data_IF_300912581358
#
_entry.id   IF_300912581358
#
_cell.length_a   1.000
_cell.length_b   1.000
_cell.length_c   1.000
_cell.angle_alpha   90.00
_cell.angle_beta   90.00
_cell.angle_gamma   90.00
#
_symmetry.space_group_name_H-M   'P 1'
#
loop_
_entity.id
_entity.type
_entity.pdbx_description
1 polymer ?
#
# COMPACT_ATOMS: atom_id res chain seq x y z
N UNK A 1 1.31 10.30 30.72
CA UNK A 1 0.84 10.63 28.62
C UNK A 1 0.01 11.72 28.77
N UNK A 2 0.20 12.87 28.87
CA UNK A 2 -0.49 13.89 28.69
C UNK A 2 -1.29 13.89 27.07
N UNK A 3 -2.93 13.40 27.40
CA UNK A 3 -3.74 13.53 25.79
C UNK A 3 -3.54 15.00 25.97
N UNK A 4 -3.57 15.26 24.80
CA UNK A 4 -3.61 16.99 24.42
C UNK A 4 -5.24 16.91 23.32
N UNK A 5 -6.05 17.25 23.77
CA UNK A 5 -7.12 17.26 23.21
C UNK A 5 -7.47 18.39 22.53
N UNK A 6 -6.83 18.98 20.87
CA UNK A 6 -6.95 19.90 20.72
C UNK A 6 -8.19 19.81 19.90
N UNK A 7 -9.10 20.40 20.29
CA UNK A 7 -10.50 20.47 19.96
C UNK A 7 -10.41 22.68 19.66
N UNK A 8 -9.62 22.01 18.17
CA UNK A 8 -9.37 23.39 17.11
C UNK A 8 -10.47 23.68 16.10
N UNK A 9 -11.47 24.97 16.78
CA UNK A 9 -12.17 25.61 15.78
C UNK A 9 -11.14 26.03 14.18
N UNK A 10 -11.13 25.56 13.24
CA UNK A 10 -10.64 25.69 11.79
C UNK A 10 -11.14 27.31 11.23
N UNK A 11 -10.66 28.07 12.21
CA UNK A 11 -10.60 29.42 11.77
C UNK A 11 -9.70 29.98 10.09
N UNK A 12 -10.50 30.17 8.53
CA UNK A 12 -10.00 30.25 8.15
C UNK A 12 -8.89 31.31 7.81
N UNK A 13 -9.21 32.30 9.07
CA UNK A 13 -8.35 33.64 9.03
C UNK A 13 -6.53 33.23 9.38
N UNK A 14 -6.50 31.74 10.09
CA UNK A 14 -5.26 31.17 10.28
C UNK A 14 -4.82 30.38 9.41
N UNK A 15 -5.16 30.58 8.17
CA UNK A 15 -3.85 29.69 7.18
C UNK A 15 -3.27 30.32 6.95
N UNK A 16 -1.97 29.15 6.31
CA UNK A 16 -1.11 30.39 6.11
C UNK A 16 -1.09 30.58 4.42
N UNK A 17 -2.07 30.18 3.88
CA UNK A 17 -2.50 31.06 3.00
C UNK A 17 -3.33 32.60 2.54
N UNK A 18 -3.73 33.05 4.09
CA UNK A 18 -4.66 33.97 4.50
C UNK A 18 -4.06 35.15 4.88
N UNK A 19 -4.11 36.34 3.80
CA UNK A 19 -3.46 37.38 3.83
C UNK A 19 -3.99 38.50 4.56
N UNK A 20 -3.90 39.65 5.54
CA UNK A 20 -5.09 40.71 6.27
C UNK A 20 -4.09 41.86 5.63
N UNK A 21 -4.99 42.54 5.21
CA UNK A 21 -4.50 44.40 5.33
C UNK A 21 -5.53 45.27 6.00
N UNK A 22 -5.19 46.39 6.32
CA UNK A 22 -6.18 47.26 7.17
C UNK A 22 -5.52 48.57 6.30
N UNK A 23 -6.59 49.44 6.10
CA UNK A 23 -6.57 50.38 5.78
C UNK A 23 -5.44 51.53 5.98
N UNK A 24 -4.71 51.66 7.19
CA UNK A 24 -4.12 52.35 8.13
C UNK A 24 -3.31 51.99 9.08
N UNK A 25 -2.62 52.22 10.15
CA UNK A 25 -2.24 51.43 10.83
C UNK A 25 -1.84 52.16 12.17
N UNK A 26 -2.52 52.42 13.50
CA UNK A 26 -2.32 52.99 14.61
C UNK A 26 -0.86 52.29 15.23
N UNK A 27 0.25 53.25 14.98
CA UNK A 27 1.37 52.91 16.27
C UNK A 27 1.66 51.30 15.95
N UNK A 28 1.63 49.96 16.54
CA UNK A 28 1.86 49.32 16.48
C UNK A 28 0.96 48.14 16.21
N UNK A 29 -0.26 48.70 16.22
CA UNK A 29 -1.85 47.56 16.11
C UNK A 29 -1.78 47.00 14.84
N UNK A 30 -0.95 46.34 14.15
CA UNK A 30 -1.09 45.97 12.75
C UNK A 30 -2.69 44.90 12.72
N UNK A 31 -2.53 44.89 11.58
CA UNK A 31 -4.25 44.13 11.24
C UNK A 31 -3.60 42.20 11.16
N UNK A 32 -2.30 41.80 11.52
CA UNK A 32 -2.30 40.36 11.82
C UNK A 32 -1.87 40.40 13.41
N UNK A 33 -2.79 41.20 13.75
CA UNK A 33 -3.16 41.11 15.72
C UNK A 33 -5.06 40.07 15.61
N UNK A 34 -5.61 41.05 14.46
CA UNK A 34 -6.58 40.33 14.32
C UNK A 34 -7.16 38.92 13.83
N UNK A 35 -5.98 38.07 13.56
CA UNK A 35 -6.18 36.98 12.87
C UNK A 35 -4.83 36.05 13.79
N UNK A 36 -4.29 36.53 15.13
CA UNK A 36 -2.96 35.87 15.81
C UNK A 36 -3.62 35.30 16.79
N UNK A 37 -4.75 34.92 17.23
CA UNK A 37 -5.76 34.11 17.67
C UNK A 37 -5.99 34.28 19.16
N UNK A 38 -5.89 35.71 19.29
CA UNK A 38 -6.16 35.87 21.27
C UNK A 38 -7.43 37.08 21.22
N UNK A 39 -8.53 36.05 21.27
CA UNK A 39 -9.64 36.39 21.63
C UNK A 39 -10.32 37.64 22.62
N UNK A 40 -8.70 37.89 23.16
CA UNK A 40 -9.00 39.16 24.09
C UNK A 40 -9.78 40.58 23.77
N UNK A 41 -10.47 41.05 23.85
CA UNK A 41 -10.72 42.32 23.78
C UNK A 41 -10.28 43.53 23.82
N UNK A 42 -9.12 43.37 24.86
CA UNK A 42 -8.25 44.46 25.27
C UNK A 42 -7.33 45.35 24.29
N UNK A 43 -7.45 46.43 23.70
CA UNK A 43 -6.16 47.82 22.84
C UNK A 43 -5.16 46.77 22.43
N UNK A 44 -4.24 46.38 22.99
CA UNK A 44 -2.81 45.55 23.27
C UNK A 44 -3.46 44.65 22.29
N UNK A 45 -4.14 43.94 21.89
CA UNK A 45 -4.51 42.71 21.36
C UNK A 45 -5.64 43.01 19.83
N UNK A 46 -5.25 43.98 19.96
CA UNK A 46 -6.62 44.54 18.89
C UNK A 46 -5.97 45.15 17.37
N UNK A 47 -6.35 44.92 16.08
CA UNK A 47 -5.94 45.80 15.24
C UNK A 47 -6.43 47.05 15.07
N UNK A 48 -5.80 48.04 14.73
CA UNK A 48 -6.35 49.58 15.04
C UNK A 48 -5.53 50.34 13.54
N UNK A 49 -6.91 50.97 13.26
CA UNK A 49 -6.77 51.83 11.88
C UNK A 49 -6.24 53.09 12.46
N UNK A 50 -5.48 54.46 11.74
CA UNK A 50 -5.37 54.85 12.35
C UNK A 50 -6.50 56.35 12.37
N UNK A 51 -6.07 57.14 13.00
CA UNK A 51 -7.20 58.24 13.37
C UNK A 51 -7.43 58.66 12.23
N UNK A 52 -8.33 60.31 12.15
CA UNK A 52 -8.57 61.15 10.93
C UNK A 52 -8.44 60.47 9.39
N UNK A 53 -9.33 59.50 9.62
CA UNK A 53 -9.95 58.28 8.51
C UNK A 53 -11.44 59.08 7.80
N UNK A 54 -11.41 58.95 6.59
CA UNK A 54 -12.83 58.96 6.54
C UNK A 54 -13.44 57.93 6.45
N UNK A 55 -13.07 57.03 6.27
CA UNK A 55 -13.14 55.71 5.74
C UNK A 55 -11.80 54.84 6.39
N UNK A 56 -12.89 53.58 7.51
CA UNK A 56 -11.49 52.80 7.78
C UNK A 56 -12.02 50.96 7.44
N UNK A 57 -10.97 50.60 6.44
CA UNK A 57 -11.16 48.84 6.43
C UNK A 57 -10.25 47.98 6.73
N UNK A 58 -10.73 47.22 6.95
CA UNK A 58 -9.32 45.84 7.38
C UNK A 58 -10.01 44.29 5.99
N UNK A 59 -9.47 44.10 5.35
CA UNK A 59 -9.27 43.24 4.64
C UNK A 59 -8.82 41.95 5.01
N UNK A 60 -9.65 40.69 4.71
CA UNK A 60 -9.20 39.28 4.88
C UNK A 60 -9.03 38.72 3.89
N UNK A 61 -7.68 38.37 2.59
CA UNK A 61 -8.12 37.51 1.34
C UNK A 61 -7.78 36.51 1.85
N UNK A 62 -8.16 34.89 1.64
CA UNK A 62 -8.50 33.35 2.37
C UNK A 62 -7.64 33.20 1.26
N UNK A 63 -7.10 33.25 0.17
CA UNK A 63 -6.48 33.34 -1.11
C UNK A 63 -6.51 31.99 -2.04
N UNK A 64 -7.76 31.72 -1.63
CA UNK A 64 -9.16 31.29 -2.68
C UNK A 64 -10.76 31.24 -1.85
N UNK A 65 -11.46 31.39 -2.80
CA UNK A 65 -13.11 30.94 -2.55
C UNK A 65 -13.33 29.96 -1.67
N UNK A 66 -14.13 30.14 -0.37
CA UNK A 66 -14.51 29.45 0.62
C UNK A 66 -16.28 29.71 0.48
N UNK A 67 -16.77 28.58 0.89
CA UNK A 67 -18.40 28.46 1.00
C UNK A 67 -18.34 28.90 2.54
N UNK A 68 -18.26 30.42 2.64
CA UNK A 68 -18.10 30.96 4.27
C UNK A 68 -19.66 30.54 4.80
N UNK A 69 -19.65 30.25 6.12
CA UNK A 69 -20.93 29.98 6.78
C UNK A 69 -21.44 31.01 7.95
N UNK A 70 -20.06 31.33 8.84
CA UNK A 70 -20.49 32.23 10.23
C UNK A 70 -19.12 33.49 9.89
N UNK A 71 -19.26 34.50 10.06
CA UNK A 71 -17.99 35.33 10.33
C UNK A 71 -18.23 35.90 11.76
N UNK A 72 -17.46 35.53 12.59
CA UNK A 72 -17.76 35.79 14.33
C UNK A 72 -16.38 37.09 14.19
N UNK A 73 -16.92 38.31 14.66
CA UNK A 73 -16.16 39.29 14.66
C UNK A 73 -15.92 40.02 16.46
N UNK A 74 -14.44 39.90 17.20
CA UNK A 74 -13.97 40.29 18.47
C UNK A 74 -13.89 41.76 18.14
N UNK A 75 -14.63 42.81 18.64
CA UNK A 75 -14.07 44.38 18.78
C UNK A 75 -13.78 44.64 20.23
N UNK A 76 -12.63 45.82 20.21
CA UNK A 76 -12.24 46.20 21.10
C UNK A 76 -13.23 46.22 22.45
N UNK A 77 -13.41 45.68 23.77
CA UNK A 77 -14.47 46.15 24.77
C UNK A 77 -14.03 47.72 25.36
N UNK A 78 -15.00 48.94 24.63
CA UNK A 78 -14.43 50.11 24.91
C UNK A 78 -16.16 50.54 24.34
N UNK A 79 -16.61 51.39 25.39
CA UNK A 79 -18.64 51.85 25.14
C UNK A 79 -18.49 52.25 23.91
N UNK A 80 -18.27 51.91 22.63
CA UNK A 80 -18.94 53.29 21.50
C UNK A 80 -19.72 52.31 20.74
N UNK A 81 -20.46 53.41 20.08
CA UNK A 81 -21.95 52.60 19.09
C UNK A 81 -21.03 52.88 17.70
N UNK A 82 -21.59 52.54 16.32
CA UNK A 82 -21.34 52.44 15.24
C UNK A 82 -22.60 52.81 13.88
N UNK A 83 -22.72 53.92 13.20
CA UNK A 83 -23.60 53.72 11.81
C UNK A 83 -23.16 53.74 10.93
N UNK A 84 -24.26 53.81 9.75
CA UNK A 84 -23.75 52.93 8.27
C UNK A 84 -23.44 54.18 7.21
N UNK A 85 -23.33 53.28 6.28
CA UNK A 85 -23.38 53.73 4.89
C UNK A 85 -23.47 52.53 3.36
N UNK A 86 -23.81 52.70 2.69
CA UNK A 86 -23.93 51.76 1.57
C UNK A 86 -22.84 51.62 0.62
N UNK A 87 -22.45 50.67 0.28
CA UNK A 87 -21.06 50.38 -0.82
C UNK A 87 -21.44 49.39 -1.67
N UNK A 88 -21.49 50.06 -3.26
CA UNK A 88 -21.82 49.22 -4.01
C UNK A 88 -20.40 47.93 -4.14
N UNK A 89 -20.89 47.43 -5.33
CA UNK A 89 -20.05 46.04 -5.62
C UNK A 89 -19.60 44.88 -4.55
N UNK A 90 -20.05 44.85 -3.44
CA UNK A 90 -19.96 43.62 -2.25
C UNK A 90 -21.54 43.59 -2.13
N UNK A 91 -21.49 41.92 -1.97
CA UNK A 91 -22.42 41.02 -1.37
C UNK A 91 -22.26 41.33 0.14
N UNK A 92 -23.15 42.23 1.00
CA UNK A 92 -23.28 42.22 2.36
C UNK A 92 -23.83 41.73 3.16
N UNK A 93 -23.29 40.83 4.51
CA UNK A 93 -23.92 40.21 5.19
C UNK A 93 -24.59 40.71 6.33
N UNK A 94 -24.05 41.42 6.70
CA UNK A 94 -24.01 42.47 8.25
C UNK A 94 -23.92 43.65 8.04
N UNK A 95 -25.00 44.84 8.52
CA UNK A 95 -24.94 46.10 8.83
C UNK A 95 -25.13 46.14 9.96
N UNK A 96 -24.27 47.32 10.84
CA UNK A 96 -24.95 47.78 12.49
C UNK A 96 -25.10 48.75 11.87
N UNK A 97 -26.29 48.96 12.82
CA UNK A 97 -26.99 50.21 12.85
C UNK A 97 -27.22 50.79 14.09
N UNK A 98 -26.52 50.35 15.14
CA UNK A 98 -26.31 50.86 16.63
C UNK A 98 -26.06 52.53 16.35
N UNK A 99 -26.42 53.32 17.09
CA UNK A 99 -26.53 54.68 17.52
C UNK A 99 -26.22 54.89 18.74
N UNK A 100 -25.84 55.98 19.08
CA UNK A 100 -25.40 56.73 20.65
C UNK A 100 -26.86 56.89 21.12
N UNK A 101 -27.37 56.53 22.28
CA UNK A 101 -25.60 56.27 23.46
C UNK A 101 -25.33 54.53 23.56
N UNK A 102 -26.04 53.78 22.30
CA UNK A 102 -26.54 52.27 22.63
C UNK A 102 -25.26 51.90 22.04
N UNK A 103 -24.48 50.66 22.86
CA UNK A 103 -23.08 49.86 22.55
C UNK A 103 -23.16 48.67 21.98
N UNK A 104 -22.26 48.84 20.91
CA UNK A 104 -22.42 47.18 20.03
C UNK A 104 -21.52 46.42 20.67
N UNK A 105 -22.09 45.09 20.98
CA UNK A 105 -21.98 43.85 21.04
C UNK A 105 -20.09 43.96 21.17
N UNK A 106 -19.01 43.48 21.97
CA UNK A 106 -17.87 43.15 21.64
C UNK A 106 -17.51 42.14 20.90
N UNK A 107 -18.55 40.82 20.83
CA UNK A 107 -18.70 39.64 20.17
C UNK A 107 -20.03 39.93 19.30
N UNK A 108 -19.72 39.66 18.06
CA UNK A 108 -20.38 39.11 17.27
C UNK A 108 -20.91 38.79 15.65
N UNK A 109 -21.69 37.31 16.31
CA UNK A 109 -21.74 36.11 15.40
C UNK A 109 -22.60 36.26 13.73
N UNK A 110 -22.17 36.81 12.69
CA UNK A 110 -22.63 37.24 11.83
C UNK A 110 -22.88 35.53 10.54
N UNK A 111 -24.19 35.37 10.54
CA UNK A 111 -24.65 34.24 9.49
C UNK A 111 -24.05 34.81 8.13
N UNK A 112 -23.10 34.38 7.48
CA UNK A 112 -22.98 35.21 6.08
C UNK A 112 -22.56 33.72 5.04
N UNK A 113 -23.62 33.17 4.62
CA UNK A 113 -23.60 32.26 3.67
C UNK A 113 -23.53 32.54 2.40
N UNK A 114 -22.48 32.39 1.86
CA UNK A 114 -21.68 32.92 0.71
C UNK A 114 -20.57 32.04 0.33
N UNK A 115 -20.11 31.96 -0.60
CA UNK A 115 -19.02 31.86 -1.47
C UNK A 115 -18.02 33.10 -1.55
N UNK A 116 -17.01 33.03 -1.47
CA UNK A 116 -16.22 34.66 -1.37
C UNK A 116 -14.79 34.07 -0.75
N UNK A 117 -13.84 34.82 -1.25
CA UNK A 117 -12.45 34.70 -1.22
C UNK A 117 -11.81 36.10 -0.27
N UNK A 118 -12.69 36.90 -0.45
CA UNK A 118 -12.81 38.44 0.79
C UNK A 118 -13.45 38.25 2.00
N UNK A 119 -12.98 38.38 2.31
CA UNK A 119 -14.12 39.13 3.83
C UNK A 119 -13.49 40.57 4.45
N UNK A 120 -14.59 41.80 4.06
CA UNK A 120 -14.24 43.11 4.34
C UNK A 120 -15.18 43.65 5.17
N UNK A 121 -14.81 44.31 6.14
CA UNK A 121 -14.72 44.98 7.44
C UNK A 121 -14.77 46.35 6.99
N UNK A 122 -15.53 46.71 7.19
CA UNK A 122 -15.51 49.10 6.92
C UNK A 122 -16.41 49.44 7.88
N UNK A 123 -15.96 50.73 8.27
CA UNK A 123 -16.68 51.33 9.02
C UNK A 123 -16.48 53.20 8.05
N UNK A 124 -17.38 54.08 8.80
CA UNK A 124 -17.35 55.44 8.01
C UNK A 124 -17.69 56.55 9.58
N UNK A 125 -17.64 55.47 10.50
CA UNK A 125 -18.16 56.30 12.11
C UNK A 125 -17.23 56.99 12.14
N UNK A 126 -17.32 58.28 12.81
CA UNK A 126 -16.70 59.47 13.34
C UNK A 126 -16.81 59.40 14.82
N UNK A 127 -16.23 59.51 15.92
CA UNK A 127 -17.02 59.57 17.40
C UNK A 127 -16.69 60.51 17.76
N UNK A 128 -17.98 61.29 17.77
CA UNK A 128 -17.94 62.94 17.98
C UNK A 128 -17.44 63.12 19.71
N UNK A 129 -17.24 62.05 20.50
CA UNK A 129 -17.25 62.30 21.79
C UNK A 129 -16.05 61.87 22.12
N UNK A 130 -14.56 61.45 21.07
CA UNK A 130 -13.46 61.46 21.08
C UNK A 130 -12.53 62.65 21.06
N UNK A 131 -13.34 63.66 20.85
CA UNK A 131 -12.35 65.29 20.63
C UNK A 131 -11.42 65.11 21.57
N UNK A 132 -9.90 65.31 20.81
CA UNK A 132 -9.57 65.59 19.35
C UNK A 132 -9.46 64.58 18.47
N UNK A 133 -9.59 63.92 18.84
CA UNK A 133 -9.82 62.36 18.17
C UNK A 133 -10.77 62.00 16.75
N UNK A 134 -10.59 62.78 15.75
CA UNK A 134 -11.58 62.96 15.16
C UNK A 134 -11.25 61.36 13.67
N UNK A 135 -12.16 61.48 12.93
CA UNK A 135 -12.30 60.31 12.38
C UNK A 135 -12.49 58.57 12.08
N UNK A 136 -13.18 58.17 10.72
CA UNK A 136 -13.46 56.60 11.17
C UNK A 136 -12.14 55.89 11.41
N UNK A 137 -12.43 54.39 12.54
CA UNK A 137 -11.74 54.13 12.73
C UNK A 137 -12.19 52.38 13.54
N UNK A 138 -11.45 51.56 13.03
CA UNK A 138 -11.89 50.50 12.83
C UNK A 138 -10.53 49.46 14.65
N UNK A 139 -11.16 49.07 15.31
CA UNK A 139 -10.69 47.95 16.35
C UNK A 139 -11.15 46.65 16.55
N UNK A 140 -10.44 46.07 15.47
CA UNK A 140 -10.92 44.52 15.82
C UNK A 140 -10.14 43.67 16.18
N UNK A 141 -10.42 43.08 17.29
CA UNK A 141 -9.35 42.16 18.18
C UNK A 141 -9.21 40.51 17.60
N UNK A 142 -10.32 39.95 17.32
CA UNK A 142 -10.41 38.69 16.45
C UNK A 142 -10.98 38.49 14.84
N UNK A 143 -10.74 38.48 14.37
CA UNK A 143 -11.64 37.67 13.14
C UNK A 143 -12.05 36.48 12.93
N UNK A 144 -12.85 35.39 12.98
CA UNK A 144 -12.88 34.11 12.80
C UNK A 144 -14.03 33.91 11.11
N UNK A 145 -13.56 33.29 10.28
CA UNK A 145 -14.11 32.88 9.26
C UNK A 145 -14.45 31.73 9.12
N UNK A 146 -15.89 30.67 9.30
CA UNK A 146 -15.80 29.02 9.34
C UNK A 146 -16.55 29.10 7.71
N UNK A 147 -16.07 27.67 7.82
CA UNK A 147 -16.63 27.44 6.32
C UNK A 147 -17.65 26.19 6.46
N UNK A 148 -18.98 25.86 5.21
CA UNK A 148 -19.28 24.75 5.17
C UNK A 148 -19.27 24.63 3.95
N UNK A 149 -18.53 23.35 3.85
CA UNK A 149 -18.47 22.81 2.27
C UNK A 149 -19.90 22.35 1.68
N UNK A 150 -19.76 22.71 0.50
CA UNK A 150 -20.72 21.80 -0.21
C UNK A 150 -20.72 20.46 -0.30
N UNK A 151 -19.78 19.93 0.18
CA UNK A 151 -19.63 17.93 0.31
C UNK A 151 -20.57 17.86 1.69
N UNK A 152 -21.10 19.03 2.03
CA UNK A 152 -22.01 18.27 3.47
C UNK A 152 -23.59 18.11 2.71
N UNK A 153 -23.97 16.80 2.90
CA UNK A 153 -25.44 16.93 3.05
C UNK A 153 -26.16 18.00 3.37
N UNK A 154 -27.35 18.70 2.06
CA UNK A 154 -27.79 19.76 2.53
C UNK A 154 -27.46 21.14 2.78
N UNK A 155 -26.06 21.15 2.67
CA UNK A 155 -25.07 22.37 3.05
C UNK A 155 -25.36 22.61 4.43
N UNK A 156 -25.22 21.84 4.97
CA UNK A 156 -25.56 21.88 7.04
C UNK A 156 -24.61 21.09 7.35
N UNK A 157 -24.25 22.73 8.18
CA UNK A 157 -22.89 21.80 9.41
C UNK A 157 -23.41 22.50 10.90
N UNK A 158 -22.47 21.99 11.90
CA UNK A 158 -23.02 23.21 13.11
C UNK A 158 -22.18 24.10 12.75
N UNK A 159 -22.41 25.34 13.23
CA UNK A 159 -22.07 26.72 13.15
C UNK A 159 -20.80 27.23 13.64
N UNK A 160 -20.33 25.98 14.96
CA UNK A 160 -19.50 26.46 16.22
C UNK A 160 -18.15 25.29 15.43
N UNK A 161 -18.07 24.41 14.64
CA UNK A 161 -16.98 23.57 14.60
C UNK A 161 -17.04 23.43 13.25
N UNK A 162 -17.71 23.68 12.09
CA UNK A 162 -17.90 23.52 10.85
C UNK A 162 -18.14 22.02 10.90
N UNK A 163 -18.42 20.83 11.29
CA UNK A 163 -19.06 19.43 11.06
C UNK A 163 -20.32 19.43 10.37
N UNK A 164 -20.18 18.51 9.26
CA UNK A 164 -21.44 18.13 8.72
C UNK A 164 -22.60 17.36 9.49
N UNK A 165 -23.93 18.26 9.72
CA UNK A 165 -24.46 17.59 10.71
C UNK A 165 -25.66 15.76 9.92
N UNK A 166 -25.57 16.16 8.80
CA UNK A 166 -26.34 15.16 7.83
C UNK A 166 -25.60 14.26 7.56
N UNK A 167 -24.16 14.18 7.63
CA UNK A 167 -22.95 13.40 6.79
C UNK A 167 -22.31 13.78 5.37
N UNK A 168 -21.54 13.07 4.55
CA UNK A 168 -21.17 13.61 3.50
C UNK A 168 -22.05 13.78 2.08
N UNK A 169 -21.61 14.39 1.08
CA UNK A 169 -21.78 13.83 -0.62
C UNK A 169 -21.26 12.67 -0.73
N UNK A 170 -21.62 11.72 -1.33
CA UNK A 170 -20.72 10.39 -1.65
C UNK A 170 -19.24 10.66 -2.64
N UNK A 171 -18.94 10.20 -1.86
CA UNK A 171 -17.19 10.24 -2.57
C UNK A 171 -16.56 11.04 -1.32
N UNK A 172 -17.15 11.87 -0.37
CA UNK A 172 -16.42 12.28 0.65
C UNK A 172 -16.32 11.47 2.27
N UNK A 173 -15.49 12.16 3.03
CA UNK A 173 -15.97 11.70 4.35
C UNK A 173 -14.46 12.70 5.05
N UNK A 174 -14.34 12.78 6.50
CA UNK A 174 -14.27 13.51 7.49
C UNK A 174 -15.20 13.86 7.97
N UNK A 175 -15.38 14.40 9.11
CA UNK A 175 -16.29 15.35 10.17
C UNK A 175 -16.56 16.87 8.95
N UNK A 176 -15.89 17.02 8.48
CA UNK A 176 -16.57 18.90 7.74
C UNK A 176 -16.42 18.09 5.77
N UNK A 177 -16.27 16.84 5.90
CA UNK A 177 -16.50 16.32 4.72
C UNK A 177 -15.55 16.91 3.40
N UNK A 178 -14.06 17.50 3.98
CA UNK A 178 -13.36 17.94 2.95
C UNK A 178 -12.28 16.76 2.27
N UNK A 179 -12.32 15.87 2.96
CA UNK A 179 -11.52 14.78 2.37
C UNK A 179 -12.22 13.58 1.34
N UNK A 180 -11.52 13.37 0.13
CA UNK A 180 -12.17 12.49 -0.80
C UNK A 180 -11.63 10.71 -0.64
N UNK A 181 -13.08 10.26 -0.72
CA UNK A 181 -12.47 8.77 -0.56
C UNK A 181 -11.80 8.12 -1.49
N UNK A 182 -10.65 7.20 -1.01
CA UNK A 182 -9.53 6.28 -1.96
C UNK A 182 -10.59 5.87 -3.15
N UNK A 183 -10.02 6.10 -4.52
CA UNK A 183 -10.38 5.73 -5.75
C UNK A 183 -10.93 4.51 -5.99
N UNK A 184 -10.24 3.68 -5.55
CA UNK A 184 -10.52 2.49 -5.33
C UNK A 184 -11.69 1.51 -4.44
N UNK A 185 -12.03 2.19 -3.72
CA UNK A 185 -13.32 2.06 -3.40
C UNK A 185 -14.15 1.89 -3.67
N UNK A 186 -15.09 0.81 -3.68
CA UNK A 186 -16.19 0.46 -4.60
C UNK A 186 -17.36 1.97 -4.55
N UNK A 187 -17.88 2.44 -6.05
CA UNK A 187 -18.70 3.27 -5.84
C UNK A 187 -18.30 4.60 -5.10
N UNK A 188 -16.78 4.94 -4.65
CA UNK A 188 -16.23 6.00 -3.63
C UNK A 188 -16.80 5.96 -2.60
N UNK A 189 -17.68 4.91 -2.17
CA UNK A 189 -17.66 4.50 -0.62
C UNK A 189 -16.95 4.07 0.26
N UNK A 190 -16.70 4.87 1.71
CA UNK A 190 -15.66 4.75 2.80
C UNK A 190 -16.64 5.46 3.90
N UNK A 191 -16.12 4.69 4.77
CA UNK A 191 -16.36 4.83 6.18
C UNK A 191 -16.52 6.59 6.66
N UNK A 192 -17.35 7.15 7.29
CA UNK A 192 -17.14 8.64 7.38
C UNK A 192 -16.38 9.15 8.20
N UNK A 193 -15.61 8.53 9.18
CA UNK A 193 -15.00 8.65 10.34
C UNK A 193 -13.16 8.69 10.06
N UNK A 194 -13.10 7.51 9.13
CA UNK A 194 -11.62 7.02 8.99
C UNK A 194 -11.34 6.62 7.43
N UNK A 195 -12.11 7.17 6.43
CA UNK A 195 -12.41 6.94 5.10
C UNK A 195 -11.89 5.45 4.88
N UNK A 196 -11.90 4.58 5.52
CA UNK A 196 -11.95 2.75 5.21
C UNK A 196 -12.99 2.67 4.22
N UNK A 197 -12.34 2.31 2.97
CA UNK A 197 -13.41 1.20 2.21
C UNK A 197 -14.55 0.41 2.64
N UNK A 198 -15.56 0.48 1.94
CA UNK A 198 -16.20 -0.62 2.62
C UNK A 198 -16.00 -2.05 1.73
N UNK A 199 -15.73 -1.96 0.50
CA UNK A 199 -15.11 -3.16 -0.46
C UNK A 199 -14.16 -1.71 -0.98
N UNK A 200 -13.54 -3.02 -2.29
CA UNK A 200 -12.48 -2.26 -2.75
C UNK A 200 -13.51 -3.29 -4.07
N UNK A 201 -13.11 -1.93 -5.63
CA UNK A 201 -13.19 -2.15 -6.71
C UNK A 201 -12.53 -4.01 -6.99
N UNK A 202 -12.75 -4.58 -7.89
CA UNK A 202 -12.10 -5.88 -8.20
C UNK A 202 -10.92 -5.27 -8.80
N UNK A 203 -9.16 -6.12 -8.38
CA UNK A 203 -7.79 -6.30 -8.22
C UNK A 203 -7.55 -5.36 -7.38
N UNK A 204 -8.27 -5.37 -6.41
CA UNK A 204 -8.01 -4.00 -5.12
C UNK A 204 -8.48 -4.79 -4.10
N UNK A 205 -7.32 -4.39 -2.88
CA UNK A 205 -7.50 -4.91 -1.63
C UNK A 205 -6.66 -3.99 -0.43
N UNK A 206 -7.06 -4.25 0.77
CA UNK A 206 -6.62 -3.41 1.95
C UNK A 206 -7.77 -2.53 2.14
N UNK A 207 -7.09 -1.94 3.63
CA UNK A 207 -8.27 -1.48 4.27
C UNK A 207 -8.54 0.69 3.27
N UNK A 208 -7.44 0.68 2.86
CA UNK A 208 -8.17 1.75 1.47
C UNK A 208 -8.04 1.67 0.21
N UNK A 209 -7.60 0.24 -0.23
CA UNK A 209 -7.96 -0.17 -1.46
C UNK A 209 -6.83 0.37 -2.55
N UNK A 210 -5.63 0.27 -1.82
CA UNK A 210 -4.45 1.07 -2.66
C UNK A 210 -3.63 0.01 -2.90
N UNK A 211 -3.75 -1.25 -2.74
CA UNK A 211 -2.55 -2.16 -3.09
C UNK A 211 -3.52 -3.08 -3.95
N UNK A 212 -2.41 -3.77 -5.07
CA UNK A 212 -3.32 -4.34 -6.09
C UNK A 212 -3.53 -5.81 -6.03
N UNK A 213 -4.60 -6.95 -6.58
CA UNK A 213 -4.22 -7.96 -6.17
C UNK A 213 -2.75 -8.27 -7.54
N UNK A 214 -2.40 -9.79 -6.87
CA UNK A 214 -1.58 -10.41 -8.33
C UNK A 214 -2.49 -10.49 -8.92
N UNK A 215 -1.14 -10.26 -10.42
CA UNK A 215 -2.03 -10.58 -11.41
C UNK A 215 -2.04 -11.80 -12.43
N UNK A 216 -1.76 -12.79 -11.21
CA UNK A 216 -1.86 -14.26 -11.38
C UNK A 216 -2.73 -15.08 -10.60
N UNK A 217 -3.59 -14.22 -9.38
CA UNK A 217 -5.10 -14.76 -9.27
C UNK A 217 -6.11 -14.63 -10.02
N UNK A 218 -7.24 -16.00 -10.09
CA UNK A 218 -7.87 -16.03 -11.15
C UNK A 218 -8.78 -14.57 -10.99
N UNK A 219 -9.40 -14.36 -12.19
CA UNK A 219 -10.17 -12.78 -12.53
C UNK A 219 -9.28 -11.71 -11.85
N UNK A 220 -8.08 -11.82 -11.49
CA UNK A 220 -7.34 -10.63 -10.64
C UNK A 220 -8.50 -10.30 -9.21
N UNK A 221 -8.99 -11.79 -8.70
CA UNK A 221 -10.01 -11.80 -7.71
C UNK A 221 -9.40 -11.97 -6.23
N UNK A 222 -9.04 -11.13 -5.24
CA UNK A 222 -8.47 -11.26 -4.03
C UNK A 222 -8.96 -10.84 -2.67
N UNK A 223 -8.28 -11.21 -1.45
CA UNK A 223 -9.06 -11.00 -0.47
C UNK A 223 -9.20 -9.19 -0.35
N UNK A 224 -10.29 -8.91 0.26
CA UNK A 224 -9.86 -7.17 1.03
C UNK A 224 -8.55 -7.30 1.87
N UNK A 225 -9.13 -8.00 3.11
CA UNK A 225 -8.09 -8.04 3.81
C UNK A 225 -6.51 -8.06 3.77
N UNK A 226 -6.49 -8.93 3.29
CA UNK A 226 -4.91 -9.33 3.47
C UNK A 226 -4.11 -9.60 1.72
N UNK A 227 -5.14 -9.80 0.63
CA UNK A 227 -4.80 -9.89 -0.76
C UNK A 227 -4.59 -11.19 -1.18
N UNK A 228 -5.11 -12.19 -0.12
CA UNK A 228 -4.81 -13.42 -1.05
C UNK A 228 -5.85 -13.79 -2.16
N UNK A 229 -5.52 -14.81 -2.90
CA UNK A 229 -6.32 -14.93 -4.03
C UNK A 229 -7.36 -16.30 -3.50
N UNK A 230 -8.44 -15.93 -3.63
CA UNK A 230 -9.81 -16.49 -2.95
C UNK A 230 -10.48 -17.93 -4.40
N UNK A 231 -10.17 -16.98 -5.54
CA UNK A 231 -10.59 -18.00 -6.65
C UNK A 231 -9.50 -18.92 -7.36
N UNK A 232 -8.42 -19.08 -6.55
CA UNK A 232 -6.68 -19.64 -6.61
C UNK A 232 -6.14 -18.60 -7.79
N UNK A 233 -5.15 -19.65 -8.36
CA UNK A 233 -4.12 -19.04 -9.47
C UNK A 233 -4.49 -19.53 -10.86
N UNK A 234 -4.52 -18.65 -11.81
CA UNK A 234 -3.94 -18.64 -13.22
C UNK A 234 -3.19 -20.26 -13.10
N UNK A 235 -3.25 -20.78 -14.24
CA UNK A 235 -2.75 -22.16 -14.40
C UNK A 235 -0.66 -21.87 -14.49
N UNK A 236 -0.17 -22.81 -13.74
CA UNK A 236 1.35 -22.99 -13.68
C UNK A 236 1.43 -21.41 -12.54
N UNK A 237 0.86 -21.44 -11.67
CA UNK A 237 0.68 -20.54 -10.50
C UNK A 237 0.68 -21.10 -9.59
N UNK A 238 1.14 -20.89 -8.19
CA UNK A 238 0.33 -21.22 -6.68
C UNK A 238 0.90 -20.54 -6.09
N UNK A 239 -0.14 -21.01 -4.72
CA UNK A 239 0.37 -20.07 -3.12
C UNK A 239 -0.54 -19.26 -3.29
N UNK A 240 -0.82 -18.80 -1.78
CA UNK A 240 -1.85 -17.84 -1.46
C UNK A 240 -2.06 -16.48 -2.01
N UNK A 241 -0.78 -15.77 -2.42
CA UNK A 241 -0.77 -14.80 -3.53
C UNK A 241 -0.47 -15.35 -4.70
N UNK A 242 -0.73 -16.19 -5.68
CA UNK A 242 0.24 -17.05 -6.60
C UNK A 242 1.23 -16.60 -7.33
N UNK A 243 2.29 -15.95 -6.43
CA UNK A 243 3.95 -15.58 -6.44
C UNK A 243 4.90 -16.79 -6.69
N UNK A 244 3.84 -17.89 -6.76
CA UNK A 244 5.18 -19.22 -7.13
C UNK A 244 4.98 -19.61 -8.41
N UNK A 245 5.82 -19.86 -9.08
CA UNK A 245 5.96 -20.60 -9.96
C UNK A 245 5.62 -22.26 -9.91
N UNK A 246 5.01 -22.84 -11.35
CA UNK A 246 5.15 -24.48 -11.33
C UNK A 246 6.21 -25.12 -11.81
N UNK A 247 6.29 -26.49 -11.00
CA UNK A 247 7.69 -27.35 -11.73
C UNK A 247 7.30 -27.18 -13.24
N UNK A 248 8.53 -27.47 -13.81
CA UNK A 248 8.54 -27.70 -15.01
C UNK A 248 7.71 -29.10 -15.05
N UNK A 249 8.07 -30.13 -13.95
CA UNK A 249 8.30 -31.64 -13.73
C UNK A 249 6.36 -31.68 -13.81
N UNK A 250 5.53 -30.83 -13.35
CA UNK A 250 4.09 -30.64 -13.34
C UNK A 250 3.53 -31.03 -14.16
N UNK A 251 2.34 -32.21 -14.45
CA UNK A 251 1.70 -32.18 -15.70
C UNK A 251 0.75 -31.11 -16.01
N UNK A 252 0.46 -30.36 -16.73
CA UNK A 252 -0.14 -29.76 -17.24
C UNK A 252 0.22 -27.99 -16.58
N UNK A 253 0.72 -28.10 -15.55
CA UNK A 253 0.84 -26.89 -14.33
C UNK A 253 0.41 -27.18 -13.20
N UNK A 254 -0.47 -28.19 -12.32
CA UNK A 254 -1.12 -28.69 -11.91
C UNK A 254 -0.48 -28.91 -10.66
N UNK A 255 -0.13 -27.70 -10.09
CA UNK A 255 1.02 -27.31 -8.82
C UNK A 255 0.14 -27.15 -7.44
N UNK A 256 -0.80 -28.02 -6.76
CA UNK A 256 -1.49 -27.82 -5.67
C UNK A 256 -0.81 -27.92 -4.61
N UNK A 257 -1.10 -27.31 -3.42
CA UNK A 257 -0.16 -27.60 -2.68
C UNK A 257 -0.91 -28.48 -0.74
N UNK A 258 -2.43 -28.38 -1.60
CA UNK A 258 -3.26 -29.38 -0.26
C UNK A 258 -3.09 -30.74 -0.50
N UNK A 259 -2.40 -31.16 -1.61
CA UNK A 259 -2.83 -32.80 -1.92
C UNK A 259 -1.50 -33.18 -2.54
N UNK A 260 -0.74 -32.18 -3.03
CA UNK A 260 1.24 -32.32 -3.56
C UNK A 260 0.61 -32.57 -5.02
N UNK A 261 1.36 -31.88 -5.88
CA UNK A 261 1.36 -31.67 -7.47
C UNK A 261 1.62 -32.88 -7.59
N UNK A 262 1.09 -32.91 -9.04
CA UNK A 262 0.62 -33.95 -10.31
C UNK A 262 1.97 -34.11 -10.84
N UNK A 263 2.99 -34.85 -10.57
CA UNK A 263 4.47 -35.16 -11.50
C UNK A 263 4.54 -35.97 -12.86
N UNK A 264 4.84 -35.80 -13.75
CA UNK A 264 5.13 -35.75 -14.67
C UNK A 264 5.95 -37.89 -14.48
N UNK A 265 5.83 -38.26 -15.48
CA UNK A 265 6.75 -39.84 -14.97
C UNK A 265 8.05 -39.44 -14.91
N UNK A 266 8.71 -38.77 -15.28
CA UNK A 266 10.21 -38.59 -14.71
C UNK A 266 10.65 -37.64 -13.86
N UNK A 267 9.86 -36.40 -13.09
CA UNK A 267 9.78 -36.36 -11.60
C UNK A 267 9.13 -36.77 -10.59
N UNK A 268 9.38 -36.25 -9.31
CA UNK A 268 8.86 -36.62 -8.09
C UNK A 268 9.46 -35.84 -7.03
N UNK A 269 8.87 -36.21 -5.98
CA UNK A 269 8.42 -35.47 -4.98
C UNK A 269 7.43 -34.30 -4.64
N UNK A 270 7.02 -33.67 -3.57
CA UNK A 270 5.84 -33.04 -3.25
C UNK A 270 5.26 -31.65 -4.28
N UNK A 271 6.64 -31.55 -5.15
CA UNK A 271 6.74 -29.85 -6.07
C UNK A 271 7.06 -30.45 -7.19
N UNK A 272 7.61 -31.56 -7.76
CA UNK A 272 8.27 -32.42 -8.73
C UNK A 272 9.14 -31.63 -9.51
N UNK A 273 10.18 -31.10 -8.32
CA UNK A 273 11.63 -30.53 -8.54
C UNK A 273 12.81 -31.92 -9.02
N UNK A 274 12.41 -32.95 -7.96
CA UNK A 274 13.48 -34.08 -8.24
C UNK A 274 12.58 -34.56 -9.55
N UNK A 275 14.26 -35.25 -10.32
CA UNK A 275 14.30 -36.25 -11.46
C UNK A 275 14.31 -37.62 -10.70
N UNK A 276 13.31 -38.68 -11.55
CA UNK A 276 13.68 -39.84 -11.94
C UNK A 276 14.91 -40.46 -12.41
N UNK A 277 15.34 -41.23 -12.05
CA UNK A 277 16.97 -42.24 -12.46
C UNK A 277 16.71 -42.11 -14.17
N UNK A 278 17.49 -41.88 -14.84
CA UNK A 278 17.37 -41.95 -16.34
C UNK A 278 17.29 -43.66 -16.84
N UNK A 279 17.39 -44.56 -15.92
CA UNK A 279 17.76 -45.73 -15.81
C UNK A 279 16.19 -46.55 -15.65
N UNK A 280 14.99 -45.74 -15.22
CA UNK A 280 13.63 -46.24 -15.13
C UNK A 280 12.98 -46.40 -16.29
N UNK A 281 12.44 -47.35 -16.53
CA UNK A 281 11.84 -47.46 -18.13
C UNK A 281 10.54 -46.54 -18.61
N UNK A 282 9.58 -46.91 -17.06
CA UNK A 282 7.87 -46.22 -17.27
C UNK A 282 7.85 -45.04 -15.98
N UNK A 283 9.13 -44.44 -15.33
CA UNK A 283 9.38 -43.47 -14.51
C UNK A 283 9.48 -43.64 -13.77
N UNK A 284 8.92 -43.13 -11.95
CA UNK A 284 8.91 -43.25 -10.61
C UNK A 284 8.20 -43.25 -9.67
N UNK A 285 8.01 -43.91 -8.60
CA UNK A 285 7.00 -43.26 -7.73
C UNK A 285 7.18 -42.05 -7.34
N UNK A 286 5.87 -41.22 -6.77
CA UNK A 286 5.58 -39.49 -6.76
C UNK A 286 6.56 -39.17 -5.88
N UNK A 287 6.26 -40.13 -4.62
CA UNK A 287 6.76 -39.54 -3.44
C UNK A 287 8.01 -40.01 -3.16
N UNK A 288 8.73 -41.05 -3.32
CA UNK A 288 9.99 -41.50 -3.29
C UNK A 288 10.81 -41.52 -4.16
N UNK A 289 10.48 -41.79 -5.26
CA UNK A 289 11.30 -41.60 -6.80
C UNK A 289 11.65 -42.51 -6.88
N UNK A 290 11.30 -44.35 -6.49
CA UNK A 290 11.71 -45.45 -6.93
C UNK A 290 11.25 -45.93 -8.35
N UNK A 291 12.13 -46.69 -8.82
CA UNK A 291 11.36 -47.05 -10.01
C UNK A 291 10.69 -48.20 -10.45
N UNK A 292 9.42 -48.06 -11.10
CA UNK A 292 8.30 -48.97 -11.66
C UNK A 292 9.25 -50.17 -11.86
N UNK A 293 10.31 -49.87 -12.79
CA UNK A 293 11.12 -51.08 -13.82
C UNK A 293 12.12 -50.11 -13.78
N UNK A 294 13.46 -50.74 -14.38
CA UNK A 294 14.35 -50.43 -14.67
C UNK A 294 14.70 -50.88 -16.41
N UNK A 295 15.76 -50.07 -16.91
CA UNK A 295 16.35 -50.65 -18.07
C UNK A 295 16.88 -52.01 -18.55
N UNK A 296 17.04 -52.55 -18.71
CA UNK A 296 18.03 -53.99 -19.11
C UNK A 296 19.44 -53.52 -18.45
N UNK A 297 19.77 -54.84 -18.15
CA UNK A 297 20.92 -54.53 -17.45
C UNK A 297 21.29 -53.93 -16.09
N UNK A 298 20.22 -53.41 -15.48
CA UNK A 298 19.79 -52.32 -14.44
C UNK A 298 19.18 -52.77 -13.16
N UNK A 299 19.13 -52.60 -12.32
CA UNK A 299 18.49 -53.17 -10.75
C UNK A 299 18.98 -51.97 -9.75
N UNK A 300 17.80 -52.15 -8.40
CA UNK A 300 17.89 -51.58 -7.42
C UNK A 300 16.90 -50.01 -7.48
N UNK A 301 16.55 -50.08 -6.64
CA UNK A 301 15.00 -49.26 -6.53
C UNK A 301 15.30 -48.39 -7.22
N UNK A 302 16.57 -47.47 -7.47
CA UNK A 302 16.72 -46.33 -8.74
C UNK A 302 17.27 -47.02 -9.57
N UNK A 303 17.77 -47.95 -10.29
CA UNK A 303 17.79 -48.65 -11.19
C UNK A 303 19.52 -48.10 -11.61
N UNK A 304 20.54 -47.51 -10.46
CA UNK A 304 21.60 -46.99 -10.47
C UNK A 304 22.74 -48.21 -10.64
N UNK A 305 22.15 -49.72 -10.25
CA UNK A 305 23.72 -50.41 -10.26
C UNK A 305 23.17 -51.58 -11.31
N UNK A 306 24.67 -52.05 -12.13
CA UNK A 306 24.72 -52.83 -13.23
C UNK A 306 24.42 -54.58 -12.47
N UNK A 307 23.32 -55.01 -13.72
CA UNK A 307 23.59 -56.45 -13.30
C UNK A 307 25.38 -57.20 -13.52
N UNK A 308 25.36 -58.30 -12.77
CA UNK A 308 26.59 -59.21 -13.04
C UNK A 308 26.85 -59.43 -14.70
N UNK A 309 28.04 -59.26 -15.19
CA UNK A 309 28.14 -59.27 -16.12
C UNK A 309 28.31 -61.04 -17.01
N UNK A 310 27.76 -61.96 -15.78
CA UNK A 310 27.87 -62.91 -15.88
C UNK A 310 26.57 -63.82 -16.40
N UNK A 311 25.58 -62.51 -16.11
CA UNK A 311 24.35 -62.72 -15.98
C UNK A 311 24.03 -63.21 -17.85
N UNK A 312 22.64 -64.63 -17.62
CA UNK A 312 22.41 -64.88 -18.91
C UNK A 312 21.36 -63.78 -19.72
N UNK A 313 20.35 -63.60 -18.70
CA UNK A 313 19.26 -62.80 -19.57
C UNK A 313 18.98 -61.53 -18.56
N UNK A 314 19.65 -60.51 -18.17
CA UNK A 314 18.93 -59.70 -17.07
C UNK A 314 19.17 -60.11 -15.69
N UNK A 315 18.49 -59.14 -14.63
CA UNK A 315 18.95 -59.77 -13.49
C UNK A 315 17.58 -59.25 -12.61
N UNK A 316 16.96 -59.62 -11.72
CA UNK A 316 16.08 -59.40 -10.75
C UNK A 316 15.84 -57.75 -10.05
N UNK A 317 14.95 -57.16 -11.11
CA UNK A 317 15.06 -55.31 -10.54
C UNK A 317 15.43 -55.02 -9.31
N UNK A 318 15.10 -55.85 -8.35
CA UNK A 318 15.55 -55.30 -6.52
C UNK A 318 16.56 -55.89 -6.36
N UNK A 319 16.79 -57.20 -6.63
CA UNK A 319 17.67 -58.28 -6.06
C UNK A 319 18.97 -58.15 -6.43
N UNK A 320 18.48 -58.11 -7.86
CA UNK A 320 20.37 -58.05 -8.82
C UNK A 320 20.24 -59.07 -8.93
N UNK A 321 19.53 -60.45 -8.74
CA UNK A 321 20.01 -62.05 -8.51
C UNK A 321 19.97 -62.36 -9.91
N UNK A 322 20.36 -62.90 -10.72
CA UNK A 322 19.83 -63.46 -12.08
C UNK A 322 20.98 -65.05 -12.46
N UNK A 323 20.31 -65.46 -13.38
CA UNK A 323 20.77 -66.96 -13.65
C UNK A 323 22.33 -67.03 -14.19
N UNK A 324 23.33 -67.45 -14.13
CA UNK A 324 24.65 -67.38 -14.01
C UNK A 324 25.22 -68.21 -15.65
N UNK A 325 25.50 -67.68 -16.61
CA UNK A 325 26.79 -67.51 -17.41
C UNK A 325 27.14 -69.12 -16.87
N UNK A 326 28.21 -70.30 -18.03
CA UNK A 326 28.50 -71.41 -17.76
C UNK A 326 29.63 -70.69 -17.03
N UNK A 327 30.78 -71.32 -15.68
CA UNK A 327 31.70 -70.73 -15.61
C UNK A 327 31.75 -69.48 -14.07
N UNK A 328 30.45 -69.02 -14.10
CA UNK A 328 30.24 -67.92 -12.99
C UNK A 328 29.93 -68.42 -11.27
N UNK A 329 30.04 -67.52 -10.45
CA UNK A 329 29.55 -67.80 -9.59
C UNK A 329 28.87 -67.22 -8.64
N UNK A 330 28.12 -67.04 -7.31
CA UNK A 330 27.25 -66.59 -6.49
C UNK A 330 25.58 -66.01 -7.40
N UNK A 331 24.95 -65.40 -6.48
CA UNK A 331 23.91 -64.70 -6.52
C UNK A 331 23.45 -64.09 -7.78
N UNK A 332 24.40 -62.83 -7.84
CA UNK A 332 24.50 -62.23 -8.78
C UNK A 332 25.80 -62.23 -10.15
N UNK A 333 25.79 -63.63 -10.02
CA UNK A 333 27.44 -64.25 -11.26
C UNK A 333 28.36 -62.77 -11.65
N UNK A 334 28.65 -62.19 -10.38
CA UNK A 334 30.20 -61.62 -10.29
C UNK A 334 31.27 -62.08 -9.79
N UNK A 335 30.89 -63.54 -9.55
CA UNK A 335 32.28 -63.81 -9.64
C UNK A 335 32.88 -65.05 -10.66
N UNK A 336 34.05 -65.38 -10.84
CA UNK A 336 34.19 -66.28 -11.70
C UNK A 336 34.52 -67.70 -10.95
N UNK A 337 34.12 -68.71 -11.22
CA UNK A 337 34.31 -69.81 -10.68
C UNK A 337 36.21 -70.11 -11.16
N UNK A 338 36.76 -70.42 -9.96
CA UNK A 338 38.48 -70.56 -10.15
C UNK A 338 38.27 -72.12 -10.42
N UNK A 339 37.97 -72.98 -11.34
CA UNK A 339 38.41 -74.09 -11.77
C UNK A 339 39.38 -74.38 -11.28
N UNK A 340 39.83 -75.24 -10.25
CA UNK A 340 41.29 -75.74 -9.83
C UNK A 340 41.53 -76.29 -11.46
N UNK A 341 42.59 -75.80 -11.24
CA UNK A 341 44.12 -76.40 -12.09
C UNK A 341 43.50 -77.44 -13.28
N UNK A 342 42.99 -77.46 -14.17
CA UNK A 342 43.44 -77.86 -15.18
C UNK A 342 44.58 -78.42 -15.26
N UNK A 343 45.05 -79.54 -15.27
CA UNK A 343 46.21 -79.88 -15.48
C UNK A 343 47.08 -80.10 -16.85
N UNK A 344 46.95 -78.48 -17.47
CA UNK A 344 47.79 -78.37 -18.81
C UNK A 344 49.08 -79.07 -18.27
N UNK A 345 49.23 -80.47 -18.80
CA UNK A 345 50.46 -81.03 -18.86
C UNK A 345 51.21 -79.45 -19.69
N UNK A 346 52.02 -78.75 -18.96
CA UNK A 346 53.24 -78.14 -19.55
C UNK A 346 54.17 -79.19 -19.97
N UNK A 347 54.17 -79.21 -21.33
CA UNK A 347 55.80 -80.62 -21.02
C UNK A 347 56.70 -78.76 -21.35
N UNK A 348 57.75 -79.07 -20.41
CA UNK A 348 58.52 -78.34 -20.34
C UNK A 348 59.50 -78.42 -21.59
N UNK A 349 59.81 -78.32 -22.62
CA UNK A 349 61.14 -78.19 -22.95
C UNK A 349 62.23 -77.41 -22.65
N UNK A 350 63.14 -77.65 -22.01
CA UNK A 350 64.00 -77.12 -21.47
C UNK A 350 64.83 -77.29 -22.74
N UNK A 351 64.68 -76.30 -23.53
CA UNK A 351 66.08 -75.41 -24.43
C UNK A 351 66.94 -74.85 -23.91
N UNK A 352 68.27 -74.93 -23.36
CA UNK A 352 69.13 -73.97 -23.16
C UNK A 352 70.03 -73.43 -24.03
N UNK A 353 69.68 -72.05 -24.68
CA UNK A 353 70.80 -71.47 -25.17
C UNK A 353 70.72 -69.99 -24.62
N UNK A 354 71.71 -69.84 -23.96
CA UNK A 354 73.09 -68.76 -23.80
C UNK A 354 73.30 -68.40 -25.57
N UNK A 355 72.68 -67.73 -26.31
CA UNK A 355 73.48 -65.86 -26.30
C UNK A 355 75.34 -66.28 -26.51
N UNK A 356 75.53 -66.26 -27.65
CA UNK A 356 75.90 -65.73 -28.64
C UNK A 356 74.62 -64.87 -29.22
N UNK A 357 74.83 -63.13 -29.17
CA UNK A 357 73.63 -61.98 -29.22
C UNK A 357 73.28 -62.61 -30.25
N UNK A 358 71.95 -62.14 -30.34
CA UNK A 358 70.93 -60.41 -30.70
C UNK A 358 69.02 -60.92 -30.95
N UNK A 359 68.64 -60.16 -30.59
CA UNK A 359 67.20 -59.61 -31.06
C UNK A 359 67.02 -60.04 -31.88
N UNK A 360 65.08 -59.57 -31.39
CA UNK A 360 64.10 -58.48 -32.05
C UNK A 360 62.67 -58.25 -31.12
N UNK A 361 62.46 -57.18 -31.49
CA UNK A 361 61.33 -56.26 -30.85
C UNK A 361 60.12 -57.30 -30.92
N UNK A 362 59.19 -56.43 -29.91
CA UNK A 362 57.84 -56.38 -29.74
C UNK A 362 56.38 -56.85 -30.97
N UNK A 363 55.59 -57.14 -30.77
CA UNK A 363 53.96 -57.07 -31.17
C UNK A 363 53.49 -57.42 -30.08
N UNK A 364 52.25 -56.66 -29.83
CA UNK A 364 51.42 -56.58 -28.91
C UNK A 364 50.11 -57.32 -29.65
N UNK A 365 49.36 -58.25 -29.17
CA UNK A 365 47.78 -58.72 -29.59
C UNK A 365 47.09 -59.16 -28.77
N UNK A 366 45.80 -58.66 -28.95
CA UNK A 366 44.36 -58.76 -27.57
C UNK A 366 43.93 -59.91 -28.31
N UNK A 367 43.87 -60.50 -27.15
CA UNK A 367 42.35 -60.74 -26.71
C UNK A 367 42.64 -61.37 -24.88
#
# INVERSE_FOLDING_TARGET
MKYVTCSYTENLCRKNSTTVLQSSTFVNHKAALAVDGDIRTTDRYCSHTDVNQTVAWFQVDLGKPYSINNVTLYYRKDDLPASQKTTAHRTRCYTDNTTHPDVLPHIIDIPCKHTARYVIVETTYDAPEDDPVAGAMLEICEIEVSDCLATCINQTCNDTNGHCTFGCATGNWDPKCGSVCPANCQDRKCFRENGLCETCKQGYWGNYCNQTCSTFCNEHICSKSDGRCNKGCIMERYGDFCDKVCSPGCVKGSCDTQRGAWCDSTHYGLNCTKKCSVNCTIGCTKDTGVCYSCVEGKFGEYCDKKCGIGCVSGCDQYSGQCVCKHGWQSDRCEGIKKTGHDRFRTIIFAFLYTNQEATATLTKRVF
#
